data_IF_352240053067
#
_entry.id   IF_352240053067
#
_cell.length_a   1.000
_cell.length_b   1.000
_cell.length_c   1.000
_cell.angle_alpha   90.00
_cell.angle_beta   90.00
_cell.angle_gamma   90.00
#
_symmetry.space_group_name_H-M   'P 1'
#
loop_
_entity.id
_entity.type
_entity.pdbx_description
1 polymer ?
#
# COMPACT_ATOMS: atom_id res chain seq x y z
N UNK A 1 -15.76 3.59 24.93
CA UNK A 1 -15.58 4.88 23.81
C UNK A 1 -14.00 5.54 24.72
N UNK A 2 -12.83 5.92 24.19
CA UNK A 2 -12.00 6.58 24.67
C UNK A 2 -11.75 7.69 24.43
N UNK A 3 -11.78 9.12 24.97
CA UNK A 3 -11.31 9.81 23.95
C UNK A 3 -10.02 10.74 24.48
N UNK A 4 -9.62 11.01 23.46
CA UNK A 4 -8.03 11.95 23.95
C UNK A 4 -7.92 13.15 23.24
N UNK A 5 -6.66 13.68 23.36
CA UNK A 5 -6.74 15.19 22.95
C UNK A 5 -6.41 15.39 21.16
N UNK A 6 -6.22 14.01 20.49
CA UNK A 6 -5.73 14.32 19.29
C UNK A 6 -6.75 12.76 18.67
N UNK A 7 -7.19 11.37 19.68
CA UNK A 7 -7.99 10.68 19.00
C UNK A 7 -9.00 10.23 19.86
N UNK A 8 -9.70 9.46 18.91
CA UNK A 8 -11.02 9.10 19.40
C UNK A 8 -10.90 7.30 19.56
N UNK A 9 -10.50 6.39 20.46
CA UNK A 9 -10.85 4.93 20.36
C UNK A 9 -11.89 4.49 20.93
N UNK A 10 -12.58 3.67 19.67
CA UNK A 10 -13.66 2.90 19.47
C UNK A 10 -13.08 1.29 20.38
N UNK A 11 -13.24 0.78 21.27
CA UNK A 11 -13.01 -1.04 22.08
C UNK A 11 -14.31 -1.43 22.14
N UNK A 12 -14.26 -2.57 21.87
CA UNK A 12 -15.24 -3.49 22.52
C UNK A 12 -15.47 -3.76 23.79
N UNK A 13 -16.44 -4.54 24.04
CA UNK A 13 -16.70 -4.37 25.38
C UNK A 13 -15.71 -5.43 26.47
N UNK A 14 -15.35 -5.98 25.94
CA UNK A 14 -14.09 -6.64 26.59
C UNK A 14 -12.74 -5.76 26.51
N UNK A 15 -12.81 -4.74 26.20
CA UNK A 15 -11.37 -3.47 25.78
C UNK A 15 -10.87 -3.70 24.94
N UNK A 16 -10.63 -4.50 24.10
CA UNK A 16 -10.20 -4.36 23.11
C UNK A 16 -10.21 -3.71 21.72
N UNK A 17 -9.06 -2.66 21.47
CA UNK A 17 -9.21 -1.52 20.13
C UNK A 17 -9.72 -2.08 18.90
N UNK A 18 -10.92 -1.70 18.43
CA UNK A 18 -11.64 -1.77 17.04
C UNK A 18 -11.08 -1.05 16.18
N UNK A 19 -11.04 0.27 16.53
CA UNK A 19 -10.41 1.32 15.91
C UNK A 19 -9.71 2.48 16.72
N UNK A 20 -8.57 3.65 16.01
CA UNK A 20 -8.79 4.72 16.09
C UNK A 20 -8.69 5.48 15.22
N UNK A 21 -9.16 6.44 15.72
CA UNK A 21 -9.61 8.39 14.78
C UNK A 21 -9.18 9.20 14.90
N UNK A 22 -8.90 9.79 13.59
CA UNK A 22 -8.51 11.11 14.33
C UNK A 22 -9.29 12.52 14.95
N UNK A 23 -9.50 13.07 16.07
CA UNK A 23 -10.40 14.12 16.28
C UNK A 23 -10.80 14.85 15.70
N UNK A 24 -11.45 15.37 15.20
CA UNK A 24 -12.05 16.54 15.26
C UNK A 24 -12.71 17.70 16.06
N UNK A 25 -12.62 18.73 15.81
CA UNK A 25 -13.10 19.80 16.62
C UNK A 25 -13.99 20.65 16.17
N UNK A 26 -14.73 21.07 16.55
CA UNK A 26 -15.38 22.12 16.01
C UNK A 26 -16.93 20.92 14.95
N UNK A 27 -18.21 21.38 14.44
CA UNK A 27 -18.71 21.74 13.46
C UNK A 27 -18.29 21.18 12.48
N UNK A 28 -18.12 19.72 12.22
CA UNK A 28 -17.70 19.37 10.98
C UNK A 28 -18.54 18.13 10.50
N UNK A 29 -19.65 18.30 9.32
CA UNK A 29 -19.67 17.60 8.35
C UNK A 29 -19.49 16.23 7.71
N UNK A 30 -17.96 16.05 7.66
CA UNK A 30 -17.49 15.60 7.40
C UNK A 30 -17.41 13.77 7.81
N UNK A 31 -17.94 12.74 7.66
CA UNK A 31 -17.78 11.58 8.71
C UNK A 31 -16.36 11.01 8.50
N UNK A 32 -15.79 10.95 9.68
CA UNK A 32 -14.37 10.55 9.63
C UNK A 32 -14.63 8.64 10.09
N UNK A 33 -13.85 8.17 8.95
CA UNK A 33 -14.01 6.62 8.81
C UNK A 33 -12.85 5.56 8.66
N UNK A 34 -12.07 4.93 9.32
CA UNK A 34 -10.88 4.19 9.20
C UNK A 34 -11.21 3.03 7.99
N UNK A 35 -11.54 2.72 7.17
CA UNK A 35 -11.63 1.41 5.87
C UNK A 35 -11.16 0.51 6.83
N UNK A 36 -10.02 0.63 7.04
CA UNK A 36 -9.22 -0.51 7.54
C UNK A 36 -9.50 -1.18 8.60
N UNK A 37 -10.24 -0.60 9.24
CA UNK A 37 -11.06 -1.42 10.49
C UNK A 37 -12.49 -2.64 10.18
N UNK A 38 -12.43 -2.86 8.69
CA UNK A 38 -13.41 -4.02 8.38
C UNK A 38 -12.14 -4.85 7.28
N UNK A 39 -11.46 -4.71 6.96
CA UNK A 39 -10.38 -5.72 6.81
C UNK A 39 -10.10 -7.23 7.22
N UNK A 40 -9.81 -7.02 8.73
CA UNK A 40 -9.97 -7.84 9.29
C UNK A 40 -11.33 -9.11 9.29
N UNK A 41 -12.59 -8.45 8.91
CA UNK A 41 -13.58 -9.02 8.67
C UNK A 41 -13.76 -9.62 7.71
N UNK A 42 -13.39 -8.77 6.32
CA UNK A 42 -13.33 -9.19 4.69
C UNK A 42 -12.40 -10.39 4.30
N UNK A 43 -11.13 -10.93 5.53
CA UNK A 43 -10.34 -11.67 5.73
C UNK A 43 -10.77 -12.93 5.99
N UNK A 44 -11.95 -12.83 7.26
CA UNK A 44 -12.67 -13.84 6.80
C UNK A 44 -13.90 -14.15 6.02
N UNK A 45 -14.39 -13.25 5.62
CA UNK A 45 -14.74 -13.63 4.54
C UNK A 45 -14.94 -12.91 3.21
N UNK A 46 -14.04 -13.64 2.69
CA UNK A 46 -13.10 -13.25 1.48
C UNK A 46 -14.30 -12.79 -0.12
N UNK A 47 -15.49 -13.35 -0.17
CA UNK A 47 -16.41 -13.54 -0.89
C UNK A 47 -17.49 -12.20 -0.68
N UNK A 48 -17.47 -11.53 0.72
CA UNK A 48 -18.29 -10.23 0.76
C UNK A 48 -17.21 -8.85 -0.09
N UNK A 49 -16.07 -9.55 -0.49
CA UNK A 49 -15.28 -8.10 -1.10
C UNK A 49 -15.75 -7.29 -2.55
N UNK A 50 -16.83 -7.94 -3.23
CA UNK A 50 -17.49 -7.36 -4.81
C UNK A 50 -18.49 -6.23 -3.92
N UNK A 51 -19.21 -6.53 -3.17
CA UNK A 51 -20.11 -6.26 -2.18
C UNK A 51 -19.66 -5.28 -1.18
N UNK A 52 -18.52 -5.15 -0.52
CA UNK A 52 -18.22 -4.52 0.39
C UNK A 52 -17.87 -2.94 0.31
N UNK A 53 -18.31 -2.48 1.59
CA UNK A 53 -18.50 -0.43 1.41
C UNK A 53 -17.28 0.38 1.15
N UNK A 54 -16.46 -0.97 1.15
CA UNK A 54 -14.92 0.00 1.18
C UNK A 54 -14.19 -0.12 0.09
N UNK A 55 -14.81 -0.62 -1.04
CA UNK A 55 -14.35 -1.66 -2.39
C UNK A 55 -14.37 0.03 -2.86
N UNK A 56 -14.62 0.89 -2.90
CA UNK A 56 -14.26 2.43 -3.30
C UNK A 56 -13.08 3.23 -2.98
N UNK A 57 -12.95 2.88 -1.56
CA UNK A 57 -11.84 2.97 -1.02
C UNK A 57 -10.34 2.71 -1.33
N UNK A 58 -10.33 1.95 -2.24
CA UNK A 58 -9.37 1.29 -2.90
C UNK A 58 -9.16 2.01 -3.81
N UNK A 59 -7.55 2.16 -5.05
CA UNK A 59 -7.43 2.80 -6.10
C UNK A 59 -7.55 1.74 -6.53
N UNK A 60 -8.11 2.08 -8.26
CA UNK A 60 -8.42 1.22 -9.40
C UNK A 60 -7.42 -0.22 -9.96
N UNK A 61 -6.18 0.07 -9.78
CA UNK A 61 -5.24 -1.09 -10.05
C UNK A 61 -5.21 -1.91 -9.38
N UNK A 62 -5.18 -1.43 -7.97
CA UNK A 62 -5.20 -2.40 -6.58
C UNK A 62 -6.29 -3.64 -6.66
N UNK A 63 -7.45 -2.61 -6.73
CA UNK A 63 -9.18 -3.06 -6.41
C UNK A 63 -9.47 -3.83 -7.67
N UNK A 64 -9.49 -3.55 -8.92
CA UNK A 64 -9.08 -5.13 -9.89
C UNK A 64 -8.36 -6.28 -9.31
N UNK A 65 -6.97 -5.69 -9.07
CA UNK A 65 -5.79 -7.37 -8.90
C UNK A 65 -6.73 -7.84 -8.13
N UNK A 66 -7.16 -7.54 -6.84
CA UNK A 66 -7.76 -8.15 -5.61
C UNK A 66 -9.54 -8.51 -6.17
N UNK A 67 -9.63 -8.36 -7.50
CA UNK A 67 -11.26 -8.93 -7.81
C UNK A 67 -11.05 -10.16 -8.58
N UNK A 68 -9.58 -10.18 -9.03
CA UNK A 68 -9.22 -11.82 -9.80
C UNK A 68 -8.01 -12.64 -8.88
N UNK A 69 -8.18 -12.05 -7.93
CA UNK A 69 -7.19 -12.83 -6.98
C UNK A 69 -8.33 -14.51 -6.32
N UNK A 70 -7.63 -15.24 -6.10
CA UNK A 70 -8.59 -16.67 -5.15
C UNK A 70 -8.76 -16.04 -4.12
N UNK A 71 -9.02 -17.02 -2.99
CA UNK A 71 -9.74 -16.70 -2.09
C UNK A 71 -8.77 -16.83 -0.47
N UNK A 72 -7.89 -17.04 -1.38
CA UNK A 72 -6.69 -17.39 -0.27
C UNK A 72 -5.57 -16.49 -0.47
N UNK A 73 -5.21 -16.00 -1.95
CA UNK A 73 -4.62 -14.64 -2.08
C UNK A 73 -5.37 -13.11 -1.47
N UNK A 74 -6.33 -13.13 -1.79
CA UNK A 74 -7.15 -12.30 -1.15
C UNK A 74 -7.24 -12.00 0.21
N UNK A 75 -7.78 -13.17 1.59
CA UNK A 75 -7.55 -13.21 2.38
C UNK A 75 -6.28 -12.66 2.99
N UNK A 76 -5.04 -13.40 2.11
CA UNK A 76 -3.43 -12.61 2.55
C UNK A 76 -3.41 -11.27 2.38
N UNK A 77 -4.10 -10.56 1.13
CA UNK A 77 -3.15 -9.27 0.66
C UNK A 77 -4.19 -8.06 1.66
N UNK A 78 -5.76 -8.61 2.36
CA UNK A 78 -6.43 -8.09 3.21
C UNK A 78 -5.04 -8.02 4.73
N UNK A 79 -5.08 -9.20 5.18
CA UNK A 79 -4.40 -9.20 6.03
C UNK A 79 -2.39 -8.35 6.27
N UNK A 80 -2.34 -8.11 5.30
CA UNK A 80 -1.09 -7.42 4.70
C UNK A 80 -1.81 -5.61 4.99
N UNK A 81 -2.17 -6.07 4.20
CA UNK A 81 -3.11 -4.34 4.08
C UNK A 81 -3.44 -3.67 5.60
N UNK A 82 -3.89 -4.39 6.22
CA UNK A 82 -4.37 -4.13 7.56
C UNK A 82 -3.21 -3.85 8.27
N UNK A 83 -2.20 -5.02 8.56
CA UNK A 83 -1.26 -4.79 9.04
C UNK A 83 -0.36 -3.45 9.13
N UNK A 84 0.02 -3.09 7.38
CA UNK A 84 0.47 -2.24 6.89
C UNK A 84 -0.13 -1.01 7.56
N UNK A 85 -1.26 -0.39 7.43
CA UNK A 85 -2.41 0.66 7.61
C UNK A 85 -2.10 0.43 8.70
N UNK A 86 -2.29 -0.57 10.34
CA UNK A 86 -2.15 0.23 11.48
C UNK A 86 -0.61 0.74 11.76
N UNK A 87 0.48 0.95 11.13
CA UNK A 87 1.34 1.75 11.21
C UNK A 87 1.62 2.81 10.60
N UNK A 88 1.29 2.79 8.99
CA UNK A 88 1.36 3.97 8.11
C UNK A 88 -0.04 4.37 7.59
N UNK A 89 -0.98 4.15 8.07
CA UNK A 89 -2.11 4.51 7.58
C UNK A 89 -2.65 4.28 6.58
N UNK A 90 -3.88 3.75 6.00
CA UNK A 90 -4.76 3.05 5.24
C UNK A 90 -4.22 3.25 3.95
N UNK A 91 -4.74 4.55 3.75
CA UNK A 91 -4.23 5.60 2.24
C UNK A 91 -2.38 4.99 1.86
N UNK A 92 -1.85 5.15 2.78
CA UNK A 92 -0.70 5.28 2.36
C UNK A 92 -0.12 3.86 2.36
N UNK A 93 -1.04 2.77 2.88
CA UNK A 93 -0.92 1.30 2.64
C UNK A 93 -1.85 0.81 1.39
N UNK A 94 -2.77 1.27 1.06
CA UNK A 94 -3.14 0.94 -0.56
C UNK A 94 -2.50 1.77 -1.51
N UNK A 95 -1.71 2.95 -1.39
CA UNK A 95 -1.46 3.28 -2.58
C UNK A 95 0.16 2.40 -2.99
N UNK A 96 0.56 2.42 -1.82
CA UNK A 96 2.25 1.00 -1.58
C UNK A 96 1.52 -0.27 -2.37
N UNK A 97 0.28 -0.46 -1.90
CA UNK A 97 0.43 -1.85 -2.93
C UNK A 97 -0.65 -1.66 -3.94
N UNK A 98 -0.42 -0.53 -4.66
CA UNK A 98 -1.23 -0.23 -5.91
C UNK A 98 0.13 -0.04 -6.36
N UNK A 99 1.10 0.10 -6.19
CA UNK A 99 2.69 0.52 -6.74
C UNK A 99 3.31 -0.39 -6.77
N UNK A 100 2.89 -1.74 -6.25
CA UNK A 100 4.30 -3.15 -5.91
C UNK A 100 3.32 -3.51 -7.15
N UNK A 101 2.12 -3.46 -7.56
CA UNK A 101 0.71 -4.34 -8.42
C UNK A 101 1.11 -3.67 -9.74
N UNK A 102 1.12 -2.66 -9.79
CA UNK A 102 1.83 -1.42 -11.09
C UNK A 102 3.44 -2.35 -11.41
N UNK A 103 3.94 -2.21 -10.81
CA UNK A 103 5.56 -2.66 -10.97
C UNK A 103 5.76 -4.16 -11.34
N UNK A 104 4.92 -5.14 -11.02
CA UNK A 104 4.44 -6.52 -11.35
C UNK A 104 4.99 -7.11 -10.08
N UNK A 105 5.38 -6.74 -9.07
CA UNK A 105 5.69 -6.89 -7.70
C UNK A 105 4.78 -7.85 -6.76
N UNK A 106 4.66 -8.95 -6.52
CA UNK A 106 3.89 -9.62 -5.06
C UNK A 106 3.77 -8.90 -4.16
N UNK A 107 2.89 -9.18 -3.55
CA UNK A 107 1.97 -8.20 -2.39
C UNK A 107 2.83 -9.08 -1.34
N UNK A 108 4.01 -8.64 -1.22
CA UNK A 108 4.73 -9.08 0.27
C UNK A 108 4.84 -7.81 1.38
N UNK A 109 4.95 -8.85 2.66
CA UNK A 109 4.72 -7.56 3.62
C UNK A 109 5.91 -6.52 4.02
N UNK A 110 7.44 -7.20 2.98
CA UNK A 110 8.30 -6.17 3.69
C UNK A 110 8.50 -5.10 2.66
N UNK A 111 8.25 -5.51 1.36
CA UNK A 111 7.80 -5.06 0.24
C UNK A 111 6.65 -3.35 0.41
N UNK A 112 5.98 -3.96 0.73
CA UNK A 112 4.47 -2.99 1.23
C UNK A 112 4.96 -2.15 2.80
N UNK A 113 5.53 -2.38 3.36
CA UNK A 113 5.59 -1.78 4.40
C UNK A 113 6.74 -0.63 4.76
N UNK A 114 7.56 -0.95 3.41
CA UNK A 114 9.02 -0.23 3.25
C UNK A 114 8.36 0.76 2.60
N UNK A 115 7.39 0.83 1.47
CA UNK A 115 6.63 1.50 0.39
C UNK A 115 5.96 2.23 1.04
N UNK A 116 4.44 1.80 2.02
CA UNK A 116 3.62 2.79 2.79
C UNK A 116 4.41 3.59 3.54
N UNK A 117 5.80 3.46 4.67
CA UNK A 117 6.23 4.09 5.33
C UNK A 117 6.96 5.36 4.29
N UNK A 118 7.25 4.73 3.44
CA UNK A 118 8.01 6.30 2.50
C UNK A 118 6.43 7.05 1.89
N UNK A 119 5.96 6.56 1.42
CA UNK A 119 4.40 7.16 1.22
C UNK A 119 3.47 8.04 2.61
N UNK A 120 3.80 7.60 3.34
CA UNK A 120 3.64 8.02 4.80
C UNK A 120 4.49 9.19 5.00
N UNK A 121 5.76 9.27 4.74
CA UNK A 121 6.21 9.86 5.00
C UNK A 121 6.38 11.51 4.19
N UNK A 122 5.95 11.22 3.62
CA UNK A 122 5.41 12.55 2.47
C UNK A 122 6.60 12.07 0.92
N UNK A 123 7.02 11.26 0.77
CA UNK A 123 8.25 11.25 -0.55
C UNK A 123 7.01 10.19 -1.14
N UNK A 124 6.94 11.11 -2.46
CA UNK A 124 6.35 10.72 -3.73
C UNK A 124 6.84 9.56 -4.25
N UNK A 125 6.15 8.69 -4.88
CA UNK A 125 6.53 7.19 -5.66
C UNK A 125 7.12 8.28 -6.55
N UNK A 126 8.61 7.94 -7.19
CA UNK A 126 9.36 7.87 -8.24
C UNK A 126 8.87 8.45 -9.35
N UNK A 127 8.29 9.63 -9.67
CA UNK A 127 7.89 10.15 -11.39
C UNK A 127 9.52 10.04 -12.34
N UNK A 128 10.33 9.63 -11.50
CA UNK A 128 11.80 9.72 -12.13
C UNK A 128 12.05 8.60 -13.45
N UNK A 129 11.27 8.61 -14.79
CA UNK A 129 11.94 8.25 -16.03
C UNK A 129 13.22 7.49 -15.30
N UNK A 130 13.70 5.78 -15.15
CA UNK A 130 15.22 5.14 -14.53
C UNK A 130 16.02 5.94 -15.56
N UNK A 131 17.07 6.84 -14.74
CA UNK A 131 18.07 6.92 -15.54
C UNK A 131 18.40 6.25 -16.57
N UNK A 132 18.70 6.93 -17.60
CA UNK A 132 19.38 6.45 -18.68
C UNK A 132 20.73 5.89 -18.44
N UNK A 133 21.33 4.80 -18.37
CA UNK A 133 22.23 4.21 -17.83
C UNK A 133 22.84 3.56 -19.06
N UNK A 134 22.73 3.41 -20.51
CA UNK A 134 22.88 3.22 -21.22
C UNK A 134 24.61 3.71 -21.66
N UNK A 135 24.84 5.29 -20.87
CA UNK A 135 25.90 5.62 -20.76
C UNK A 135 26.71 4.89 -20.34
N UNK A 136 26.85 3.99 -19.39
CA UNK A 136 27.66 2.99 -18.58
C UNK A 136 27.85 1.83 -19.08
N UNK A 137 27.26 1.44 -20.40
CA UNK A 137 27.55 0.11 -21.55
C UNK A 137 28.61 0.42 -22.12
N UNK A 138 29.42 1.63 -22.15
CA UNK A 138 30.56 2.36 -23.01
C UNK A 138 31.59 1.42 -22.01
N UNK A 139 31.81 1.07 -20.19
CA UNK A 139 32.57 0.38 -19.71
C UNK A 139 32.30 -1.34 -19.76
N UNK A 140 31.24 -1.64 -20.66
CA UNK A 140 30.99 -3.06 -20.63
C UNK A 140 31.83 -3.64 -21.96
N UNK A 141 31.54 -2.91 -23.01
CA UNK A 141 32.29 -2.92 -24.44
C UNK A 141 33.77 -3.95 -23.96
N UNK A 142 33.97 -4.93 -24.71
CA UNK A 142 35.14 -5.68 -24.87
C UNK A 142 36.10 -4.83 -25.55
N UNK A 143 37.87 -4.01 -25.58
CA UNK A 143 38.35 -3.36 -25.93
C UNK A 143 38.66 -4.14 -27.28
N UNK A 144 37.97 -3.30 -28.54
CA UNK A 144 38.20 -3.94 -30.03
C UNK A 144 40.20 -3.63 -30.18
N UNK A 145 40.42 -4.53 -30.36
CA UNK A 145 41.73 -4.68 -30.53
C UNK A 145 42.09 -3.94 -31.70
N UNK A 146 42.64 -2.58 -31.64
CA UNK A 146 43.12 -1.26 -32.70
C UNK A 146 44.37 -2.41 -33.42
N UNK A 147 43.72 -3.04 -34.70
CA UNK A 147 44.64 -3.55 -35.68
C UNK A 147 45.64 -2.66 -35.98
N UNK A 148 46.82 -2.60 -35.53
CA UNK A 148 48.29 -1.10 -35.95
C UNK A 148 47.99 -1.62 -37.68
N UNK A 149 47.38 -0.63 -38.47
CA UNK A 149 47.99 -0.53 -40.21
C UNK A 149 49.51 -0.17 -40.03
N UNK A 150 50.58 -1.60 -40.24
CA UNK A 150 51.93 -1.07 -40.41
C UNK A 150 51.97 -0.59 -42.49
N UNK A 151 52.46 0.49 -42.40
CA UNK A 151 52.53 0.84 -43.87
C UNK A 151 54.13 0.27 -44.75
#
# INVERSE_FOLDING_TARGET
MGLRAFDVTIRTQDGRTCARLPRVYGDSPATIRNPATLLPALGRKTNAWPDSTIRSDFPDKLRLAIDHMDSKARRNAFRLISRTSDACGFESAVKAGEHLIEQGHPLDEASLTTMARRIAAGEKPYEQTAPDLTGYDVFMKPRETRKRKEA
#
